data_IF_095414503298
#
_entry.id   IF_095414503298
#
_cell.length_a   1.000
_cell.length_b   1.000
_cell.length_c   1.000
_cell.angle_alpha   90.00
_cell.angle_beta   90.00
_cell.angle_gamma   90.00
#
_symmetry.space_group_name_H-M   'P 1'
#
loop_
_entity.id
_entity.type
_entity.pdbx_description
1 polymer ?
#
# COMPACT_ATOMS: atom_id res chain seq x y z
N UNK A 1 -20.60 -63.03 -13.88
CA UNK A 1 -20.57 -62.00 -15.73
C UNK A 1 -22.27 -61.14 -15.19
N UNK A 2 -22.28 -60.00 -16.01
CA UNK A 2 -21.00 -59.28 -15.78
C UNK A 2 -21.67 -57.20 -15.83
N UNK A 3 -20.87 -56.56 -15.68
CA UNK A 3 -20.31 -55.70 -16.70
C UNK A 3 -21.60 -54.70 -16.84
N UNK A 4 -22.13 -53.33 -16.03
CA UNK A 4 -22.07 -51.74 -16.77
C UNK A 4 -21.32 -50.94 -16.17
N UNK A 5 -20.19 -51.03 -16.65
CA UNK A 5 -19.96 -49.55 -17.50
C UNK A 5 -19.52 -48.44 -16.77
N UNK A 6 -18.25 -48.00 -16.90
CA UNK A 6 -17.21 -46.97 -17.60
C UNK A 6 -17.85 -45.62 -17.42
N UNK A 7 -16.62 -44.80 -17.54
CA UNK A 7 -15.74 -44.18 -16.84
C UNK A 7 -16.20 -42.74 -16.66
N UNK A 8 -16.23 -41.65 -16.07
CA UNK A 8 -16.51 -40.19 -16.39
C UNK A 8 -15.73 -39.45 -14.59
N UNK A 9 -14.63 -39.32 -15.27
CA UNK A 9 -14.43 -37.91 -15.47
C UNK A 9 -15.55 -36.54 -15.14
N UNK A 10 -15.00 -36.63 -13.67
CA UNK A 10 -15.50 -35.07 -13.67
C UNK A 10 -14.82 -34.73 -12.38
N UNK A 11 -13.49 -35.10 -12.00
CA UNK A 11 -12.74 -33.49 -13.29
C UNK A 11 -13.74 -31.93 -12.78
N UNK A 12 -12.71 -31.05 -11.60
CA UNK A 12 -12.78 -30.32 -11.30
C UNK A 12 -13.95 -30.11 -10.10
N UNK A 13 -13.65 -29.79 -9.22
CA UNK A 13 -13.96 -28.54 -8.60
C UNK A 13 -12.87 -28.03 -7.10
N UNK A 14 -11.80 -28.64 -7.42
CA UNK A 14 -10.62 -27.43 -6.64
C UNK A 14 -11.57 -26.39 -7.02
N UNK A 15 -12.64 -25.83 -6.49
CA UNK A 15 -12.18 -24.15 -6.58
C UNK A 15 -11.46 -23.43 -5.86
N UNK A 16 -10.31 -23.01 -6.55
CA UNK A 16 -9.49 -22.19 -6.00
C UNK A 16 -10.54 -21.22 -5.83
N UNK A 17 -10.79 -20.69 -4.61
CA UNK A 17 -11.55 -19.24 -4.09
C UNK A 17 -10.41 -18.32 -4.54
N UNK A 18 -10.99 -17.52 -6.01
CA UNK A 18 -10.26 -16.56 -6.33
C UNK A 18 -10.42 -15.51 -5.37
N UNK A 19 -9.86 -14.98 -4.34
CA UNK A 19 -9.87 -13.83 -3.34
C UNK A 19 -9.54 -13.11 -4.49
N UNK A 20 -10.23 -12.48 -5.00
CA UNK A 20 -10.34 -10.80 -5.09
C UNK A 20 -10.01 -10.07 -4.06
N UNK A 21 -8.93 -9.64 -3.86
CA UNK A 21 -8.60 -9.01 -3.20
C UNK A 21 -9.13 -7.61 -3.38
N UNK A 22 -10.33 -7.17 -3.53
CA UNK A 22 -10.68 -5.97 -3.58
C UNK A 22 -10.19 -4.38 -2.42
N UNK A 23 -9.15 -4.46 -2.61
CA UNK A 23 -8.27 -3.94 -1.65
C UNK A 23 -9.21 -1.77 -2.23
N UNK A 24 -9.62 -1.67 -1.25
CA UNK A 24 -10.49 -0.23 -0.68
C UNK A 24 -9.27 0.77 -1.11
N UNK A 25 -9.53 1.61 -2.55
CA UNK A 25 -8.41 2.17 -3.21
C UNK A 25 -8.79 3.36 -2.17
N UNK A 26 -7.49 3.74 -1.58
CA UNK A 26 -7.37 5.07 -0.34
C UNK A 26 -7.98 6.04 -0.94
N UNK A 27 -8.87 6.39 0.09
CA UNK A 27 -9.34 8.20 -0.45
C UNK A 27 -8.13 9.27 -0.63
N UNK A 28 -8.75 9.76 -2.15
CA UNK A 28 -8.24 10.57 -2.68
C UNK A 28 -7.49 11.99 -1.87
N UNK A 29 -7.87 12.56 -0.87
CA UNK A 29 -7.36 13.25 0.30
C UNK A 29 -5.89 12.84 0.50
N UNK A 30 -5.87 11.41 0.96
CA UNK A 30 -4.91 11.04 1.36
C UNK A 30 -3.60 11.02 0.39
N UNK A 31 -3.70 10.69 -0.55
CA UNK A 31 -2.76 10.59 -1.85
C UNK A 31 -2.24 12.28 -1.86
N UNK A 32 -3.22 13.41 -2.31
CA UNK A 32 -2.52 14.47 -2.06
C UNK A 32 -1.87 14.93 -1.12
N UNK A 33 -2.18 14.47 0.66
CA UNK A 33 -1.11 14.75 1.75
C UNK A 33 0.07 14.11 1.51
N UNK A 34 0.47 12.82 1.01
CA UNK A 34 1.47 12.03 0.58
C UNK A 34 2.13 12.77 -0.15
N UNK A 35 1.66 12.94 -1.36
CA UNK A 35 2.74 14.04 -2.42
C UNK A 35 3.25 15.15 -1.93
N UNK A 36 2.38 15.83 -0.83
CA UNK A 36 2.81 17.18 -0.16
C UNK A 36 3.76 16.85 0.58
N UNK A 37 3.45 15.71 1.35
CA UNK A 37 5.24 15.55 2.12
C UNK A 37 6.13 14.83 1.77
N UNK A 38 6.05 14.21 0.10
CA UNK A 38 7.29 13.74 -0.52
C UNK A 38 8.11 14.65 -1.19
N UNK A 39 7.34 15.95 -1.54
CA UNK A 39 7.72 16.91 -2.28
C UNK A 39 8.47 18.01 -1.65
N UNK A 40 8.32 18.05 -0.58
CA UNK A 40 8.69 19.33 0.75
C UNK A 40 10.20 19.22 0.71
N UNK A 41 11.07 18.21 0.39
CA UNK A 41 12.52 17.92 0.58
C UNK A 41 13.27 19.28 -0.69
N UNK A 42 12.31 19.31 -1.90
CA UNK A 42 13.22 19.80 -2.73
C UNK A 42 12.57 21.68 -2.31
N UNK A 43 12.04 22.13 -1.92
CA UNK A 43 12.07 23.30 -1.33
C UNK A 43 13.18 23.60 0.26
N UNK A 44 12.92 22.40 0.60
CA UNK A 44 14.54 22.43 1.80
C UNK A 44 15.57 21.64 2.11
N UNK A 45 16.25 21.72 1.25
CA UNK A 45 18.04 21.15 0.59
C UNK A 45 18.21 20.80 1.68
N UNK A 46 18.39 21.75 2.52
CA UNK A 46 19.60 21.54 3.98
C UNK A 46 18.77 20.41 5.05
N UNK A 47 17.33 19.96 4.74
CA UNK A 47 17.28 19.13 5.64
C UNK A 47 17.61 17.48 4.86
N UNK A 48 18.06 16.66 5.25
CA UNK A 48 18.20 15.33 5.42
C UNK A 48 17.20 14.45 5.54
N UNK A 49 15.98 14.84 6.50
CA UNK A 49 15.24 14.18 7.06
C UNK A 49 14.11 15.09 7.67
N UNK A 50 12.67 14.69 6.94
CA UNK A 50 11.09 15.29 7.10
C UNK A 50 10.06 14.68 7.66
N UNK A 51 9.10 15.25 8.18
CA UNK A 51 7.90 14.60 8.15
C UNK A 51 6.76 15.13 8.64
N UNK A 52 5.46 14.51 8.16
CA UNK A 52 4.44 15.30 8.61
C UNK A 52 3.79 14.44 10.09
N UNK A 53 4.63 13.50 10.23
CA UNK A 53 4.11 12.93 11.05
C UNK A 53 3.63 11.54 11.31
N UNK A 54 2.87 11.20 9.56
CA UNK A 54 2.37 9.76 9.13
C UNK A 54 3.40 9.29 7.76
N UNK A 55 4.19 10.10 7.58
CA UNK A 55 4.99 9.39 6.05
C UNK A 55 7.02 10.67 6.86
N UNK A 56 7.67 9.66 7.31
CA UNK A 56 8.62 10.27 7.10
C UNK A 56 9.75 9.69 6.10
N UNK A 57 10.63 11.26 5.20
CA UNK A 57 11.09 10.93 4.05
C UNK A 57 12.03 11.48 4.24
N UNK A 58 13.16 11.19 3.52
CA UNK A 58 15.13 10.94 3.58
C UNK A 58 15.06 11.83 1.64
N UNK A 59 15.91 12.02 1.46
CA UNK A 59 16.67 12.43 -0.16
C UNK A 59 16.44 10.87 -0.72
N UNK A 60 16.53 9.34 -0.51
CA UNK A 60 16.43 8.63 -0.63
C UNK A 60 15.04 7.65 -1.22
N UNK A 61 14.03 8.45 -0.16
CA UNK A 61 12.48 7.78 -0.38
C UNK A 61 11.53 7.92 0.93
N UNK A 62 10.72 7.51 0.82
CA UNK A 62 9.79 8.10 1.91
C UNK A 62 9.20 6.37 3.05
N UNK A 63 8.34 6.55 3.98
CA UNK A 63 8.31 5.30 4.79
C UNK A 63 7.04 5.97 5.35
N UNK A 64 6.03 5.14 6.06
CA UNK A 64 4.74 5.19 6.58
C UNK A 64 4.64 4.73 8.00
N UNK A 65 4.64 5.21 9.48
CA UNK A 65 4.98 4.13 10.25
C UNK A 65 3.62 3.30 10.31
N UNK A 66 2.02 3.67 9.76
CA UNK A 66 0.87 2.79 9.80
C UNK A 66 0.00 3.37 9.61
N UNK A 67 -1.40 3.09 9.38
CA UNK A 67 -3.21 3.48 9.76
C UNK A 67 -3.14 4.23 10.39
N UNK A 68 -2.68 4.17 11.57
CA UNK A 68 -3.16 4.94 12.63
C UNK A 68 -2.54 6.49 12.43
N UNK A 69 -2.04 7.04 11.67
CA UNK A 69 -1.94 8.47 11.97
C UNK A 69 -2.43 9.46 11.70
N UNK A 70 -2.43 10.73 11.91
CA UNK A 70 -3.03 11.91 11.18
C UNK A 70 -1.80 12.45 11.05
N UNK A 71 -2.19 13.19 9.28
CA UNK A 71 -0.74 13.99 8.84
C UNK A 71 -1.10 15.39 9.92
N UNK A 72 -0.03 15.85 10.17
CA UNK A 72 0.35 17.54 10.99
C UNK A 72 0.78 18.56 9.95
N UNK A 73 1.39 19.23 10.08
CA UNK A 73 2.65 20.32 9.71
C UNK A 73 4.19 19.48 9.45
N UNK A 74 4.16 19.34 7.91
CA UNK A 74 5.59 18.66 7.46
C UNK A 74 6.67 19.59 8.59
N UNK A 75 7.75 18.88 9.29
CA UNK A 75 8.86 19.12 9.84
C UNK A 75 10.14 18.91 9.45
N UNK A 76 11.29 19.91 9.67
CA UNK A 76 12.71 19.27 9.08
C UNK A 76 13.03 18.18 10.55
N UNK A 77 13.06 17.06 11.03
CA UNK A 77 13.45 16.09 11.94
C UNK A 77 15.16 16.11 12.01
N UNK A 78 15.91 16.61 10.56
CA UNK A 78 17.30 16.29 10.88
C UNK A 78 17.81 17.40 9.88
N UNK A 79 18.80 17.60 9.96
CA UNK A 79 19.78 19.20 8.84
C UNK A 79 20.70 17.95 7.98
#
# INVERSE_FOLDING_TARGET
MPLSRLPLLMFLLVAPVLAIADEPAPPADVRVETDVVQAWGRDHADCAEWSDGCVACTKEGCSTPGIACTPQEIVCRRK
#
